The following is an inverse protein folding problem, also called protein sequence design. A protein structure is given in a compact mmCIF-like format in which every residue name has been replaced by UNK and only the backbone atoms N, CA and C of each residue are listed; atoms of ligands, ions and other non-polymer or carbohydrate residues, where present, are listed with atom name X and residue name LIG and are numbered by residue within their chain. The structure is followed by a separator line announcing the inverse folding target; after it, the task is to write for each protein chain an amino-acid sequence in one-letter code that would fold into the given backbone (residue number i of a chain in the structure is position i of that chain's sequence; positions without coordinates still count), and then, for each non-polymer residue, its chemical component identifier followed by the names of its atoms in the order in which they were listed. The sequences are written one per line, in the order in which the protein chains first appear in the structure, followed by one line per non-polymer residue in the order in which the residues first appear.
data_IF_165660427886
#
_entry.id   IF_165660427886
#
_cell.length_a   1.000
_cell.length_b   1.000
_cell.length_c   1.000
_cell.angle_alpha   90.00
_cell.angle_beta   90.00
_cell.angle_gamma   90.00
#
_symmetry.space_group_name_H-M   'P 1'
#
loop_
_entity.id
_entity.type
_entity.pdbx_description
1 polymer ?
#
# COMPACT_ATOMS: atom_id res chain seq x y z
N UNK A 1 -4.80 -15.69 -4.88
CA UNK A 1 -5.95 -14.97 -5.69
C UNK A 1 -5.49 -13.61 -4.72
N UNK A 2 -5.69 -12.95 -5.21
CA UNK A 2 -6.24 -10.98 -4.48
C UNK A 2 -7.36 -10.77 -4.79
N UNK A 3 -8.33 -10.41 -4.07
CA UNK A 3 -9.38 -9.42 -4.12
C UNK A 3 -9.05 -8.12 -3.96
N UNK A 4 -9.15 -7.32 -5.03
CA UNK A 4 -9.44 -5.88 -5.21
C UNK A 4 -11.09 -5.31 -4.66
N UNK A 5 -10.86 -4.14 -4.05
CA UNK A 5 -11.96 -3.59 -3.92
C UNK A 5 -11.45 -1.78 -4.09
N UNK A 6 -12.25 -0.85 -4.12
CA UNK A 6 -12.67 0.32 -4.13
C UNK A 6 -13.89 0.93 -4.23
N UNK A 7 -14.10 2.17 -3.24
CA UNK A 7 -14.93 2.70 -2.98
C UNK A 7 -15.21 4.22 -3.99
N UNK A 8 -16.19 3.84 -5.00
CA UNK A 8 -16.34 5.17 -6.13
C UNK A 8 -18.06 4.81 -5.84
N UNK A 9 -18.88 5.25 -5.46
CA UNK A 9 -20.32 5.48 -5.27
C UNK A 9 -21.16 6.10 -6.13
N UNK A 10 -19.98 6.81 -6.95
CA UNK A 10 -21.00 7.69 -8.54
C UNK A 10 -20.05 6.71 -9.81
N UNK A 11 -19.47 5.65 -9.41
CA UNK A 11 -19.41 5.50 -10.53
C UNK A 11 -20.44 4.64 -11.18
N UNK A 12 -20.63 4.11 -12.30
CA UNK A 12 -21.24 3.54 -13.44
C UNK A 12 -20.72 2.62 -13.65
N UNK A 13 -19.13 2.58 -13.91
CA UNK A 13 -18.62 1.49 -14.83
C UNK A 13 -16.90 1.26 -13.78
N UNK A 14 -16.25 0.24 -13.48
CA UNK A 14 -14.74 0.50 -12.69
C UNK A 14 -14.21 -1.03 -13.65
N UNK A 15 -13.15 -0.48 -13.84
CA UNK A 15 -12.26 -1.83 -14.16
C UNK A 15 -11.14 -1.65 -13.40
N UNK A 16 -10.39 -2.89 -12.92
CA UNK A 16 -9.16 -3.55 -12.54
C UNK A 16 -8.09 -3.18 -13.54
N UNK A 17 -7.73 -2.26 -13.34
CA UNK A 17 -6.40 -2.66 -14.68
C UNK A 17 -5.19 -3.59 -13.95
N UNK A 18 -4.79 -4.54 -14.30
CA UNK A 18 -3.70 -4.98 -13.82
C UNK A 18 -2.88 -6.01 -14.67
N UNK A 19 -1.61 -5.75 -14.62
CA UNK A 19 -1.02 -6.96 -15.50
C UNK A 19 -0.88 -6.16 -17.15
N UNK A 20 -1.24 -5.38 -17.68
CA UNK A 20 -2.11 -4.70 -18.68
C UNK A 20 -3.12 -5.19 -19.54
N UNK A 21 -3.93 -5.91 -18.32
CA UNK A 21 -5.30 -6.17 -18.17
C UNK A 21 -6.14 -5.27 -17.88
N UNK A 22 -7.62 -5.51 -18.50
CA UNK A 22 -8.37 -4.52 -17.52
C UNK A 22 -9.11 -5.45 -17.31
N UNK A 23 -9.96 -6.18 -16.13
CA UNK A 23 -11.12 -6.96 -15.80
C UNK A 23 -12.55 -5.85 -14.77
N UNK A 24 -13.42 -6.16 -15.77
CA UNK A 24 -14.55 -5.22 -15.04
C UNK A 24 -15.07 -5.63 -13.71
N UNK A 25 -14.57 -4.46 -13.12
CA UNK A 25 -15.18 -5.07 -11.95
C UNK A 25 -17.01 -4.96 -11.60
N UNK A 26 -17.28 -5.68 -10.40
CA UNK A 26 -18.61 -5.56 -10.05
C UNK A 26 -19.35 -4.90 -8.78
N UNK A 27 -20.40 -3.91 -8.85
CA UNK A 27 -20.50 -3.42 -7.84
C UNK A 27 -21.39 -4.37 -6.83
N UNK A 28 -20.86 -3.39 -5.45
CA UNK A 28 -21.24 -4.43 -4.17
C UNK A 28 -22.18 -3.20 -3.37
N UNK A 29 -22.68 -3.69 -2.11
CA UNK A 29 -23.35 -2.73 -1.00
C UNK A 29 -22.56 -1.57 -1.06
N UNK A 30 -23.31 -0.63 -0.77
CA UNK A 30 -22.98 0.51 -0.01
C UNK A 30 -21.93 1.48 -1.07
N UNK A 31 -21.86 1.09 -2.47
CA UNK A 31 -21.36 1.79 -3.55
C UNK A 31 -19.35 1.22 -3.70
N UNK A 32 -19.32 0.46 -3.14
CA UNK A 32 -18.27 -0.35 -3.36
C UNK A 32 -17.76 -0.99 -4.31
N UNK A 33 -17.24 -0.97 -5.44
CA UNK A 33 -16.85 -2.27 -6.40
C UNK A 33 -15.80 -3.20 -6.12
N UNK A 34 -16.03 -4.51 -6.20
CA UNK A 34 -15.10 -5.90 -6.16
C UNK A 34 -14.61 -6.08 -7.47
N UNK A 35 -13.29 -6.79 -7.58
CA UNK A 35 -12.98 -8.10 -8.55
C UNK A 35 -13.39 -8.86 -8.37
N UNK A 36 -13.43 -10.02 -9.27
CA UNK A 36 -13.63 -11.28 -8.77
C UNK A 36 -12.14 -11.53 -8.62
N UNK A 37 -12.10 -12.68 -8.00
CA UNK A 37 -10.43 -13.79 -7.56
C UNK A 37 -9.25 -13.17 -8.76
N UNK A 38 -8.57 -12.52 -8.40
CA UNK A 38 -7.46 -11.56 -9.59
C UNK A 38 -6.37 -12.47 -9.26
N UNK A 39 -5.34 -13.16 -10.49
CA UNK A 39 -4.15 -13.57 -10.47
C UNK A 39 -3.36 -12.26 -10.22
N UNK A 40 -2.73 -12.31 -8.60
CA UNK A 40 -2.10 -11.11 -8.85
C UNK A 40 -1.11 -11.34 -7.25
N UNK A 41 0.05 -11.59 -7.63
CA UNK A 41 1.49 -12.00 -6.23
C UNK A 41 2.09 -10.29 -5.88
N UNK A 42 2.86 -10.21 -4.85
CA UNK A 42 3.27 -9.73 -4.49
C UNK A 42 4.26 -8.78 -5.50
N UNK A 43 4.61 -7.62 -6.05
CA UNK A 43 5.23 -6.69 -6.80
C UNK A 43 3.72 -6.77 -8.12
N UNK A 44 3.11 -6.97 -7.79
CA UNK A 44 1.68 -7.24 -9.25
C UNK A 44 1.55 -5.37 -9.38
N UNK A 45 1.67 -5.09 -10.38
CA UNK A 45 0.72 -3.59 -10.83
C UNK A 45 -0.56 -3.22 -10.72
N UNK A 46 -1.26 -2.72 -10.08
CA UNK A 46 -2.56 -2.42 -10.50
C UNK A 46 -3.15 -1.04 -10.53
N UNK A 47 -4.58 -0.97 -11.13
CA UNK A 47 -5.18 0.60 -10.94
C UNK A 47 -6.28 0.44 -11.12
N UNK A 48 -6.96 1.25 -10.78
CA UNK A 48 -8.99 1.67 -11.33
C UNK A 48 -9.19 2.12 -12.18
N UNK A 49 -9.99 1.92 -13.18
CA UNK A 49 -10.19 3.01 -14.47
C UNK A 49 -11.67 3.40 -13.89
N UNK A 50 -11.93 4.49 -13.93
CA UNK A 50 -13.30 5.14 -14.37
C UNK A 50 -14.14 5.35 -15.14
N UNK A 51 -14.94 4.44 -15.46
CA UNK A 51 -15.92 5.27 -16.88
C UNK A 51 -14.98 4.65 -18.22
N UNK A 52 -13.75 3.95 -18.06
CA UNK A 52 -12.98 3.89 -19.18
C UNK A 52 -11.66 4.44 -19.30
N UNK A 53 -11.30 5.66 -18.37
CA UNK A 53 -10.17 6.52 -18.44
C UNK A 53 -9.18 5.74 -18.17
N UNK A 54 -8.17 6.57 -18.20
CA UNK A 54 -6.87 6.40 -17.78
C UNK A 54 -6.68 5.54 -15.84
N UNK A 55 -5.81 4.05 -15.64
CA UNK A 55 -5.86 3.90 -14.71
C UNK A 55 -5.51 5.16 -13.58
N UNK A 56 -5.97 4.57 -12.28
CA UNK A 56 -5.64 5.71 -11.45
C UNK A 56 -5.07 4.65 -9.93
N UNK A 57 -4.31 5.04 -8.95
CA UNK A 57 -3.83 4.35 -8.19
C UNK A 57 -4.89 4.29 -6.82
N UNK A 58 -4.86 3.41 -6.37
CA UNK A 58 -5.56 3.16 -5.47
C UNK A 58 -5.89 3.66 -4.05
N UNK A 59 -6.78 4.61 -4.00
CA UNK A 59 -6.71 5.73 -2.51
C UNK A 59 -6.20 4.74 -0.89
N UNK A 60 -6.42 3.42 -1.36
CA UNK A 60 -5.58 2.54 -0.37
C UNK A 60 -4.74 1.78 -0.43
N UNK A 61 -3.58 2.06 -1.60
CA UNK A 61 -2.92 1.14 -1.98
C UNK A 61 -1.52 1.32 -0.36
N UNK A 62 -0.72 -0.08 -0.66
CA UNK A 62 0.16 -0.01 0.34
C UNK A 62 1.81 0.36 -0.07
N UNK A 63 1.57 0.36 -1.25
CA UNK A 63 2.96 0.58 -2.25
C UNK A 63 2.84 1.45 -3.20
N UNK A 64 3.39 2.85 -3.73
CA UNK A 64 3.46 3.71 -4.42
C UNK A 64 5.25 3.60 -5.47
N UNK A 65 5.49 2.77 -6.12
CA UNK A 65 6.80 2.43 -6.44
C UNK A 65 6.98 3.31 -7.54
N UNK A 66 6.14 3.45 -8.22
CA UNK A 66 6.44 4.83 -9.27
C UNK A 66 5.98 5.78 -9.48
N UNK A 67 5.82 6.42 -8.02
CA UNK A 67 5.38 7.61 -7.34
C UNK A 67 3.39 7.73 -7.31
N UNK A 68 3.16 9.11 -6.62
CA UNK A 68 1.87 9.11 -6.30
C UNK A 68 0.79 8.79 -7.10
N UNK A 69 1.17 9.38 -8.39
CA UNK A 69 0.54 8.46 -10.13
C UNK A 69 0.85 7.97 -10.46
N UNK A 70 1.44 6.67 -10.04
CA UNK A 70 1.43 5.71 -10.37
C UNK A 70 0.86 4.29 -10.45
N UNK A 71 1.12 3.20 -10.94
CA UNK A 71 -0.56 2.16 -10.32
C UNK A 71 0.73 1.44 -8.84
N UNK A 72 -0.53 1.10 -8.20
CA UNK A 72 -0.45 0.63 -6.88
C UNK A 72 -0.10 -1.00 -7.13
N UNK A 73 1.23 -1.33 -6.03
CA UNK A 73 1.72 -2.41 -5.84
C UNK A 73 1.09 -3.34 -5.13
N UNK A 74 0.84 -4.41 -5.40
CA UNK A 74 0.56 -5.93 -4.16
C UNK A 74 1.73 -5.80 -3.23
N UNK A 75 1.61 -5.89 -1.73
CA UNK A 75 2.68 -5.76 -0.90
C UNK A 75 2.03 -7.23 -0.32
N UNK A 76 2.77 -8.41 -0.01
CA UNK A 76 2.79 -9.06 0.90
C UNK A 76 2.93 -8.70 2.50
N UNK A 77 2.21 -9.03 3.20
CA UNK A 77 2.84 -8.19 4.83
C UNK A 77 3.35 -9.06 5.33
N UNK A 78 3.04 -10.67 5.02
CA UNK A 78 3.65 -11.65 5.56
C UNK A 78 5.31 -11.95 5.49
N UNK A 79 5.18 -11.13 4.15
CA UNK A 79 6.93 -11.27 3.36
C UNK A 79 7.85 -10.90 4.60
N UNK A 80 7.54 -10.12 5.54
CA UNK A 80 9.20 -9.84 6.44
C UNK A 80 8.67 -10.69 7.48
N UNK A 81 10.06 -11.71 7.42
CA UNK A 81 10.24 -12.67 8.81
C UNK A 81 10.78 -11.56 9.98
N UNK A 82 9.47 -11.25 10.81
CA UNK A 82 9.79 -10.61 12.28
C UNK A 82 10.80 -11.39 13.20
N UNK A 83 11.66 -10.72 14.09
CA UNK A 83 12.47 -11.31 14.66
C UNK A 83 12.59 -10.48 15.99
N UNK A 84 11.01 -9.90 16.00
CA UNK A 84 10.79 -9.03 17.41
C UNK A 84 9.75 -9.89 18.61
N UNK A 85 9.45 -11.10 18.41
CA UNK A 85 8.37 -11.52 18.92
C UNK A 85 8.58 -11.64 20.22
N UNK A 86 9.16 -11.55 20.95
CA UNK A 86 9.35 -11.22 22.29
C UNK A 86 9.12 -9.42 22.91
N UNK A 87 8.93 -8.56 21.69
CA UNK A 87 8.68 -7.37 21.70
C UNK A 87 7.59 -6.52 22.48
N UNK A 88 6.91 -6.30 23.88
CA UNK A 88 5.68 -5.97 24.14
C UNK A 88 5.08 -4.45 24.50
N UNK A 89 6.19 -3.78 23.50
CA UNK A 89 5.90 -2.22 23.82
C UNK A 89 6.58 -1.62 25.07
N UNK A 90 6.46 -0.43 25.44
CA UNK A 90 6.82 0.82 26.75
C UNK A 90 5.26 1.06 26.89
N UNK A 91 5.28 1.16 28.02
CA UNK A 91 4.14 1.93 28.93
C UNK A 91 4.06 3.88 28.57
N UNK A 92 3.18 4.18 28.57
CA UNK A 92 3.33 5.39 27.96
C UNK A 92 4.14 6.65 29.63
N UNK A 93 3.63 6.07 30.94
CA UNK A 93 4.35 6.70 32.12
C UNK A 93 5.95 6.49 32.10
N UNK A 94 7.05 7.50 31.70
CA UNK A 94 8.53 7.25 31.15
C UNK A 94 8.69 7.47 30.38
N UNK A 95 8.23 7.23 28.98
CA UNK A 95 8.24 7.29 28.19
C UNK A 95 8.88 8.61 27.30
N UNK A 96 10.21 8.77 26.58
CA UNK A 96 11.11 9.73 25.80
C UNK A 96 10.55 9.72 24.65
N UNK A 97 10.41 10.53 23.96
CA UNK A 97 9.81 10.97 22.25
C UNK A 97 10.97 11.68 21.98
N UNK A 98 11.75 10.62 20.86
CA UNK A 98 12.29 11.36 20.02
C UNK A 98 11.59 11.58 18.47
N UNK A 99 11.63 12.62 18.04
CA UNK A 99 10.83 13.02 16.78
C UNK A 99 12.02 12.94 15.48
N UNK A 100 12.32 12.26 14.67
CA UNK A 100 12.93 11.76 13.41
C UNK A 100 12.46 12.43 12.48
N UNK A 101 12.85 13.29 11.10
CA UNK A 101 12.40 13.31 9.60
C UNK A 101 13.54 12.25 9.12
N UNK A 102 13.03 11.22 8.42
CA UNK A 102 13.69 10.02 7.76
C UNK A 102 14.68 11.13 6.87
N UNK A 103 14.07 11.91 5.86
CA UNK A 103 14.68 12.24 4.49
C UNK A 103 15.72 13.04 4.98
N UNK A 104 15.76 13.95 6.50
CA UNK A 104 17.39 14.63 6.53
C UNK A 104 18.14 14.41 7.59
N UNK A 105 17.76 12.75 8.55
CA UNK A 105 18.02 12.51 9.74
C UNK A 105 19.52 11.83 9.13
N UNK A 106 19.78 11.49 8.24
CA UNK A 106 21.12 10.90 7.57
C UNK A 106 21.28 12.00 6.36
N UNK A 107 22.42 11.74 5.87
CA UNK A 107 22.46 12.29 4.45
C UNK A 107 22.12 11.20 3.38
N UNK A 108 21.58 10.10 3.67
CA UNK A 108 21.32 8.91 2.82
C UNK A 108 19.45 9.24 2.77
N UNK A 109 18.69 9.58 3.58
CA UNK A 109 17.53 10.02 4.01
C UNK A 109 16.84 8.51 3.46
N UNK A 110 17.25 7.42 3.94
CA UNK A 110 16.71 6.34 4.34
C UNK A 110 16.00 5.65 5.43
N UNK A 111 15.39 5.17 5.66
CA UNK A 111 15.17 4.36 7.16
C UNK A 111 16.14 3.17 7.22
N UNK A 112 17.34 2.36 6.12
CA UNK A 112 18.50 1.64 6.11
C UNK A 112 19.05 2.50 6.88
N UNK A 113 19.37 3.59 6.45
CA UNK A 113 20.95 4.50 7.39
C UNK A 113 20.16 5.15 8.39
N UNK A 114 18.92 5.34 9.17
CA UNK A 114 18.35 5.49 10.58
C UNK A 114 18.64 4.31 10.71
N UNK A 115 18.57 2.92 10.68
CA UNK A 115 18.62 1.70 11.37
C UNK A 115 20.25 1.58 11.74
N UNK A 116 21.10 2.25 10.89
CA UNK A 116 22.65 2.62 11.13
C UNK A 116 22.83 3.39 12.37
N UNK A 117 22.17 4.32 12.66
CA UNK A 117 21.87 5.09 13.92
C UNK A 117 20.84 4.80 15.39
N UNK A 118 20.58 3.51 14.89
CA UNK A 118 19.48 2.95 16.50
C UNK A 118 20.75 3.45 17.54
N UNK A 119 22.08 2.50 17.73
CA UNK A 119 22.37 2.11 18.71
C UNK A 119 22.91 3.60 19.74
N UNK A 120 22.94 4.72 18.97
CA UNK A 120 23.25 6.17 19.89
C UNK A 120 22.12 6.54 20.26
N UNK A 121 20.75 6.04 20.09
CA UNK A 121 19.49 7.12 20.92
C UNK A 121 19.24 6.20 21.88
#
# INVERSE_FOLDING_TARGET
MHRFAVWAPRARVIDLVSDGRRLGMRPADGGWWESGDAAADAGTRYGFSIEGGPPRPDPRSLSQPDGVLGLSEVVDQTAYPWRDAGWRGRPLAGLVLYELHIGTFTAAGTFDSAIERLPHL
#
